data_IF_351834605319
#
_entry.id   IF_351834605319
#
_cell.length_a   1.000
_cell.length_b   1.000
_cell.length_c   1.000
_cell.angle_alpha   90.00
_cell.angle_beta   90.00
_cell.angle_gamma   90.00
#
_symmetry.space_group_name_H-M   'P 1'
#
loop_
_entity.id
_entity.type
_entity.pdbx_description
1 polymer ?
#
# COMPACT_ATOMS: atom_id res chain seq x y z
N UNK A 1 -74.76 -5.26 -22.45
CA UNK A 1 -75.46 -4.47 -21.41
C UNK A 1 -74.18 -3.18 -21.66
N UNK A 2 -73.98 -1.84 -22.18
CA UNK A 2 -74.86 -0.89 -21.81
C UNK A 2 -74.26 -0.11 -20.66
N UNK A 3 -73.77 0.83 -20.48
CA UNK A 3 -73.97 2.44 -20.64
C UNK A 3 -73.01 3.30 -20.73
N UNK A 4 -71.77 3.69 -21.21
CA UNK A 4 -72.08 5.46 -22.20
C UNK A 4 -71.95 6.56 -20.74
N UNK A 5 -71.23 7.39 -21.01
CA UNK A 5 -71.06 8.67 -21.25
C UNK A 5 -69.59 9.63 -21.23
N UNK A 6 -69.10 9.92 -22.59
CA UNK A 6 -68.88 11.38 -23.31
C UNK A 6 -69.53 12.28 -22.49
N UNK A 7 -68.48 13.28 -22.56
CA UNK A 7 -68.58 14.93 -22.49
C UNK A 7 -68.16 15.64 -23.56
N UNK A 8 -68.51 15.99 -24.73
CA UNK A 8 -68.13 16.86 -25.87
C UNK A 8 -68.40 17.97 -25.73
N UNK A 9 -67.19 18.94 -26.07
CA UNK A 9 -67.80 20.52 -26.10
C UNK A 9 -66.72 20.73 -27.81
N UNK A 10 -66.99 20.78 -29.01
CA UNK A 10 -66.70 21.19 -30.32
C UNK A 10 -66.46 22.61 -30.10
N UNK A 11 -65.45 23.00 -30.82
CA UNK A 11 -65.48 23.78 -31.90
C UNK A 11 -64.24 24.94 -32.19
N UNK A 12 -63.63 25.29 -33.06
CA UNK A 12 -63.82 25.72 -34.64
C UNK A 12 -62.52 25.43 -34.93
N UNK A 13 -62.22 24.99 -36.59
CA UNK A 13 -61.13 25.43 -37.03
C UNK A 13 -62.02 26.39 -38.64
N UNK A 14 -61.30 27.46 -38.55
CA UNK A 14 -61.90 28.16 -40.07
C UNK A 14 -60.30 28.67 -40.50
N UNK A 15 -60.07 28.02 -41.90
CA UNK A 15 -58.96 28.53 -42.63
C UNK A 15 -59.17 29.94 -43.37
N UNK A 16 -58.60 31.09 -42.94
CA UNK A 16 -58.20 31.98 -43.63
C UNK A 16 -56.54 31.81 -44.12
N UNK A 17 -56.37 31.94 -44.60
CA UNK A 17 -54.91 32.33 -45.41
C UNK A 17 -55.11 33.50 -46.19
N UNK A 18 -53.90 34.38 -45.81
CA UNK A 18 -53.28 35.62 -46.53
C UNK A 18 -51.87 35.43 -46.18
N UNK A 19 -51.09 35.72 -47.81
CA UNK A 19 -49.61 35.60 -47.75
C UNK A 19 -49.09 37.10 -46.95
N UNK A 20 -48.16 37.16 -46.25
CA UNK A 20 -46.82 38.33 -46.11
C UNK A 20 -45.65 37.69 -46.23
N UNK A 21 -44.86 37.82 -47.10
CA UNK A 21 -43.67 38.13 -47.86
C UNK A 21 -42.39 37.92 -46.24
N UNK A 22 -41.67 37.47 -46.92
CA UNK A 22 -39.79 37.23 -46.34
C UNK A 22 -39.93 39.14 -45.49
N UNK A 23 -39.23 39.41 -44.30
CA UNK A 23 -38.38 39.91 -43.68
C UNK A 23 -37.05 39.35 -43.08
N UNK A 24 -36.46 38.99 -44.11
CA UNK A 24 -34.69 38.86 -43.31
C UNK A 24 -34.07 39.76 -42.36
N UNK A 25 -34.34 39.66 -41.11
CA UNK A 25 -33.46 40.11 -40.18
C UNK A 25 -32.56 39.67 -40.12
N UNK A 26 -31.54 39.75 -40.58
CA UNK A 26 -30.08 39.83 -40.00
C UNK A 26 -30.31 39.93 -38.49
N UNK A 27 -30.51 39.25 -37.77
CA UNK A 27 -29.71 38.76 -35.85
C UNK A 27 -28.29 38.61 -36.38
N UNK A 28 -27.50 39.40 -36.66
CA UNK A 28 -26.13 39.10 -36.21
C UNK A 28 -25.81 38.81 -34.67
N UNK A 29 -25.77 37.39 -34.73
CA UNK A 29 -25.56 36.60 -33.31
C UNK A 29 -24.15 37.41 -33.58
N UNK A 30 -23.51 38.21 -33.00
CA UNK A 30 -22.23 38.64 -32.29
C UNK A 30 -21.70 37.20 -31.58
N UNK A 31 -21.28 36.19 -32.37
CA UNK A 31 -20.12 35.46 -31.98
C UNK A 31 -19.39 36.05 -30.85
N UNK A 32 -19.70 36.51 -29.46
CA UNK A 32 -18.38 36.61 -28.62
C UNK A 32 -17.42 35.89 -28.95
N UNK A 33 -16.51 36.16 -29.89
CA UNK A 33 -14.53 35.52 -30.01
C UNK A 33 -14.82 35.68 -28.27
N UNK A 34 -14.57 34.40 -27.61
CA UNK A 34 -14.51 34.13 -26.51
C UNK A 34 -12.86 34.03 -26.41
N UNK A 35 -11.90 35.22 -26.91
CA UNK A 35 -10.48 35.40 -26.61
C UNK A 35 -10.20 35.00 -25.55
N UNK A 36 -9.76 33.90 -25.31
CA UNK A 36 -9.79 32.46 -24.44
C UNK A 36 -7.87 33.28 -23.82
N UNK A 37 -8.01 34.19 -23.05
CA UNK A 37 -7.21 34.97 -22.27
C UNK A 37 -6.08 33.96 -21.68
N UNK A 38 -4.84 34.17 -22.83
CA UNK A 38 -3.47 33.56 -22.47
C UNK A 38 -3.13 32.94 -20.71
N UNK A 39 -3.74 32.06 -20.46
CA UNK A 39 -3.28 32.17 -19.01
C UNK A 39 -1.37 31.82 -19.19
N UNK A 40 -1.04 32.25 -17.41
CA UNK A 40 0.65 31.95 -17.43
C UNK A 40 0.64 31.53 -15.83
N UNK A 41 1.63 31.08 -15.74
CA UNK A 41 1.86 31.02 -14.48
C UNK A 41 2.08 32.08 -13.39
N UNK A 42 1.68 33.35 -13.78
CA UNK A 42 1.43 34.08 -12.71
C UNK A 42 -0.21 34.59 -12.66
N UNK A 43 -0.74 34.33 -13.05
CA UNK A 43 -1.98 33.85 -13.13
C UNK A 43 -2.82 33.35 -12.01
N UNK A 44 -1.91 32.60 -11.45
CA UNK A 44 -1.98 31.48 -9.78
C UNK A 44 -1.89 32.06 -8.85
N UNK A 45 -2.40 31.83 -7.40
CA UNK A 45 -2.11 32.63 -6.39
C UNK A 45 -0.84 31.92 -6.30
N UNK A 46 -0.02 32.78 -6.01
CA UNK A 46 1.19 32.65 -5.11
C UNK A 46 0.68 32.12 -3.98
N UNK A 47 1.86 30.95 -2.89
CA UNK A 47 1.78 30.19 -1.91
C UNK A 47 2.92 30.14 -1.36
N UNK A 48 3.66 29.82 -0.17
CA UNK A 48 4.66 29.79 0.55
C UNK A 48 4.69 27.51 -0.13
N UNK A 49 5.53 27.58 -0.75
CA UNK A 49 6.42 26.48 -1.02
C UNK A 49 6.46 25.44 0.39
N UNK A 50 6.27 23.50 -0.81
CA UNK A 50 6.65 22.70 0.09
C UNK A 50 7.87 22.61 0.81
N UNK A 51 8.27 22.74 2.51
CA UNK A 51 9.56 23.12 2.55
C UNK A 51 9.79 21.68 3.20
N UNK A 52 9.06 20.94 3.66
CA UNK A 52 8.84 19.15 4.05
C UNK A 52 8.42 18.06 3.47
N UNK A 53 8.58 17.64 2.54
CA UNK A 53 7.84 16.58 2.24
C UNK A 53 6.74 15.78 3.13
N UNK A 54 7.38 15.66 4.04
CA UNK A 54 6.47 14.98 5.44
C UNK A 54 5.33 15.70 5.47
N UNK A 55 5.21 17.02 6.04
CA UNK A 55 3.94 17.78 6.32
C UNK A 55 3.42 17.98 5.21
N UNK A 56 3.03 17.35 4.02
CA UNK A 56 2.22 17.05 3.03
C UNK A 56 0.86 16.14 2.83
N UNK A 57 -0.17 16.97 3.14
CA UNK A 57 -1.73 15.99 3.48
C UNK A 57 -1.72 14.35 2.76
N UNK A 58 -0.88 14.65 1.41
CA UNK A 58 -1.05 13.30 0.15
C UNK A 58 -0.31 13.63 -1.05
N UNK A 59 0.46 12.59 -1.27
CA UNK A 59 0.97 12.71 -3.00
C UNK A 59 -0.23 12.28 -4.02
N UNK A 60 0.53 13.05 -5.03
CA UNK A 60 -0.16 12.96 -6.44
C UNK A 60 0.46 12.23 -7.38
N UNK A 61 -0.45 11.19 -8.22
CA UNK A 61 0.71 10.45 -9.43
C UNK A 61 -0.04 10.71 -10.97
N UNK A 62 0.50 10.73 -11.61
CA UNK A 62 -0.04 11.17 -12.79
C UNK A 62 0.41 10.52 -13.76
N UNK A 63 -0.18 9.51 -14.91
CA UNK A 63 0.94 8.96 -16.16
C UNK A 63 0.83 9.51 -17.44
N UNK A 64 -0.05 10.65 -17.49
CA UNK A 64 0.06 11.43 -18.60
C UNK A 64 1.34 12.33 -18.92
N UNK A 65 1.52 12.48 -20.05
CA UNK A 65 2.76 13.54 -20.68
C UNK A 65 2.31 14.87 -20.26
N UNK A 66 1.23 15.08 -19.90
CA UNK A 66 0.88 16.61 -19.84
C UNK A 66 -0.60 16.98 -18.92
N UNK A 67 -0.39 17.99 -18.08
CA UNK A 67 -1.91 18.01 -17.20
C UNK A 67 -2.36 19.34 -17.28
N UNK A 68 -3.45 19.57 -16.83
CA UNK A 68 -3.87 21.08 -16.35
C UNK A 68 -3.81 21.91 -15.63
N UNK A 69 -3.43 22.59 -14.84
CA UNK A 69 -3.72 23.52 -13.93
C UNK A 69 -4.66 24.37 -14.43
N UNK A 70 -5.73 23.88 -13.14
CA UNK A 70 -6.66 25.29 -13.27
C UNK A 70 -6.49 26.55 -12.22
N UNK A 71 -6.81 27.61 -12.43
CA UNK A 71 -6.79 28.58 -11.28
C UNK A 71 -7.80 28.70 -10.32
N UNK A 72 -8.44 28.07 -10.63
CA UNK A 72 -9.71 27.92 -9.46
C UNK A 72 -10.44 26.09 -9.50
N UNK A 73 -11.15 25.14 -8.74
CA UNK A 73 -11.72 23.83 -8.99
C UNK A 73 -12.77 24.18 -9.65
N UNK A 74 -13.49 24.31 -11.27
CA UNK A 74 -13.63 23.98 -11.64
C UNK A 74 -13.47 23.90 -13.12
N UNK A 75 -14.22 23.18 -13.80
CA UNK A 75 -13.99 22.62 -15.29
C UNK A 75 -14.18 23.55 -15.99
N UNK A 76 -14.79 24.63 -15.64
CA UNK A 76 -14.82 25.91 -16.67
C UNK A 76 -13.92 26.74 -16.54
N UNK A 77 -12.96 26.76 -15.52
CA UNK A 77 -12.23 27.88 -15.15
C UNK A 77 -11.01 27.87 -16.36
N UNK A 78 -10.47 29.18 -16.24
CA UNK A 78 -8.97 29.20 -17.20
C UNK A 78 -8.28 27.92 -16.75
N UNK A 79 -7.39 27.49 -17.35
CA UNK A 79 -6.57 26.66 -17.40
C UNK A 79 -4.90 26.43 -17.95
N UNK A 80 -3.91 26.29 -17.26
CA UNK A 80 -2.41 25.78 -18.14
C UNK A 80 -2.12 24.81 -18.66
N UNK A 81 -2.21 24.39 -19.78
CA UNK A 81 -1.22 22.70 -19.53
C UNK A 81 0.08 22.82 -19.60
N UNK A 82 0.53 21.88 -18.40
CA UNK A 82 2.06 22.01 -18.31
C UNK A 82 2.43 20.48 -18.42
N UNK A 83 3.55 20.28 -19.12
CA UNK A 83 3.98 19.29 -19.75
C UNK A 83 4.48 18.59 -17.91
N UNK A 84 4.73 16.91 -18.09
CA UNK A 84 4.67 16.48 -16.90
C UNK A 84 6.22 15.94 -16.95
N UNK A 85 7.25 16.18 -16.26
CA UNK A 85 8.54 16.05 -16.05
C UNK A 85 8.71 14.74 -15.06
N UNK A 86 9.49 13.78 -15.75
CA UNK A 86 9.09 12.72 -14.28
C UNK A 86 9.82 12.89 -13.02
N UNK A 87 10.71 14.37 -13.00
CA UNK A 87 10.83 14.81 -11.58
C UNK A 87 10.51 15.79 -11.27
N UNK A 88 9.25 16.11 -11.41
CA UNK A 88 7.89 16.52 -10.78
C UNK A 88 7.23 15.74 -9.99
N UNK A 89 7.14 16.26 -8.38
CA UNK A 89 6.26 16.04 -7.13
C UNK A 89 5.06 16.89 -7.17
N UNK A 90 4.21 16.09 -7.66
CA UNK A 90 2.72 16.85 -7.01
C UNK A 90 2.27 16.54 -5.63
N UNK A 91 1.95 17.89 -4.61
CA UNK A 91 1.90 17.69 -3.50
C UNK A 91 0.52 17.88 -3.46
N UNK A 92 -0.39 17.55 -3.02
CA UNK A 92 -1.86 17.42 -2.58
C UNK A 92 -1.86 18.07 -1.28
N UNK A 93 -2.88 18.87 -1.45
CA UNK A 93 -3.63 20.40 -0.05
C UNK A 93 -4.79 19.55 0.66
N UNK A 94 -5.86 19.59 -0.49
CA UNK A 94 -7.27 19.81 -0.34
C UNK A 94 -7.67 18.97 -1.40
N UNK A 95 -9.21 18.27 -1.17
CA UNK A 95 -9.83 17.74 -1.73
C UNK A 95 -10.98 18.67 -2.02
N UNK A 96 -11.63 18.75 -3.60
CA UNK A 96 -12.98 19.35 -4.13
C UNK A 96 -13.21 18.00 -4.50
N UNK A 97 -14.69 18.36 -5.11
CA UNK A 97 -15.02 17.38 -5.90
C UNK A 97 -14.58 15.98 -7.03
N UNK A 98 -13.65 17.58 -8.54
CA UNK A 98 -13.04 16.71 -9.32
C UNK A 98 -11.70 17.14 -9.25
N UNK A 99 -11.75 17.84 -7.90
CA UNK A 99 -10.35 18.97 -8.38
C UNK A 99 -9.96 18.31 -6.90
N UNK A 100 -8.07 17.98 -6.84
CA UNK A 100 -6.74 18.27 -5.90
C UNK A 100 -6.60 19.95 -5.98
N UNK A 101 -6.68 20.38 -4.74
CA UNK A 101 -5.38 21.64 -4.78
C UNK A 101 -4.11 21.49 -4.19
N UNK A 102 -2.91 22.04 -5.49
CA UNK A 102 -1.84 21.79 -5.19
C UNK A 102 -0.62 22.68 -4.80
N UNK A 103 0.08 22.91 -3.97
CA UNK A 103 0.93 23.73 -4.17
C UNK A 103 2.36 23.17 -4.97
N UNK A 104 2.62 23.93 -6.15
CA UNK A 104 3.72 23.60 -7.23
C UNK A 104 4.89 24.60 -6.94
N UNK A 105 5.73 23.91 -6.98
CA UNK A 105 7.28 24.55 -7.26
C UNK A 105 7.94 24.62 -8.36
N UNK A 106 7.82 26.34 -8.54
CA UNK A 106 8.04 26.68 -10.25
C UNK A 106 9.37 26.01 -10.39
N UNK A 107 10.30 25.79 -11.39
CA UNK A 107 11.33 25.26 -11.52
C UNK A 107 12.21 25.22 -10.27
N UNK A 108 11.17 24.33 -9.44
CA UNK A 108 11.86 23.43 -7.97
C UNK A 108 12.21 24.37 -7.13
N UNK A 109 11.63 25.89 -7.25
CA UNK A 109 12.17 26.78 -6.60
C UNK A 109 10.96 26.93 -5.33
N UNK A 110 11.50 26.58 -4.29
CA UNK A 110 10.10 26.69 -2.80
C UNK A 110 9.41 27.67 -3.13
N UNK A 111 10.41 28.79 -2.61
CA UNK A 111 9.65 30.53 -2.63
C UNK A 111 9.11 30.59 -3.58
N UNK A 112 8.94 30.34 -4.97
CA UNK A 112 8.58 30.63 -6.43
C UNK A 112 7.54 29.58 -6.35
N UNK A 113 6.49 29.11 -5.63
CA UNK A 113 5.63 28.48 -5.39
C UNK A 113 4.17 29.00 -5.80
N UNK A 114 3.24 27.96 -6.89
CA UNK A 114 2.11 29.00 -6.83
C UNK A 114 0.68 27.83 -6.37
N UNK A 115 -0.76 27.97 -6.11
CA UNK A 115 -1.53 27.40 -5.62
C UNK A 115 -2.36 27.01 -7.25
N UNK A 116 -2.43 25.98 -7.42
CA UNK A 116 -3.42 25.48 -9.06
C UNK A 116 -4.06 24.10 -8.49
N UNK A 117 -5.54 24.03 -9.18
CA UNK A 117 -6.36 23.29 -9.27
C UNK A 117 -5.68 21.85 -10.36
N UNK A 118 -5.89 20.61 -10.30
CA UNK A 118 -5.98 19.58 -10.54
C UNK A 118 -6.80 18.28 -10.84
N UNK A 119 -7.11 18.11 -11.73
CA UNK A 119 -8.24 16.88 -12.34
C UNK A 119 -8.20 15.70 -11.49
N UNK A 120 -8.70 15.13 -10.44
CA UNK A 120 -8.85 13.55 -10.11
C UNK A 120 -9.11 12.99 -11.35
N UNK A 121 -9.40 13.11 -12.57
CA UNK A 121 -9.10 12.28 -14.18
C UNK A 121 -7.49 12.34 -14.15
N UNK A 122 -7.09 13.17 -14.38
CA UNK A 122 -5.78 13.23 -14.69
C UNK A 122 -4.57 12.90 -13.79
N UNK A 123 -5.11 12.94 -12.27
CA UNK A 123 -3.80 12.45 -10.87
C UNK A 123 -4.95 11.57 -10.21
N UNK A 124 -4.18 10.62 -9.67
CA UNK A 124 -4.38 9.62 -8.48
C UNK A 124 -3.69 9.86 -7.53
N UNK A 125 -4.24 10.32 -6.17
CA UNK A 125 -3.63 9.96 -4.98
C UNK A 125 -3.26 9.06 -4.66
N UNK A 126 -1.88 8.94 -3.79
CA UNK A 126 -1.31 7.88 -3.56
C UNK A 126 -1.84 6.85 -2.44
N UNK A 127 -2.78 7.06 -1.62
CA UNK A 127 -3.24 6.73 -0.74
C UNK A 127 -4.56 5.58 -1.54
N UNK A 128 -4.48 6.22 -2.60
CA UNK A 128 -6.03 5.27 -3.77
C UNK A 128 -5.42 4.30 -4.51
N UNK A 129 -3.85 4.08 -5.21
CA UNK A 129 -3.32 3.55 -5.54
C UNK A 129 -3.90 1.84 -4.97
N UNK A 130 -3.37 0.96 -6.09
CA UNK A 130 -4.44 -0.46 -6.24
C UNK A 130 -3.27 -1.33 -6.88
N UNK A 131 -3.19 -2.47 -6.74
CA UNK A 131 -2.14 -3.66 -7.67
C UNK A 131 -2.45 -3.20 -9.09
N UNK A 132 -4.12 -3.26 -9.44
CA UNK A 132 -4.58 -3.41 -10.69
C UNK A 132 -3.76 -2.79 -11.83
N UNK A 133 -3.24 -3.39 -12.57
CA UNK A 133 -2.24 -3.36 -14.15
C UNK A 133 -0.99 -2.96 -13.43
N UNK A 134 -0.79 -3.36 -12.21
CA UNK A 134 1.03 -3.91 -11.66
C UNK A 134 1.95 -5.21 -12.16
N UNK A 135 2.42 -5.06 -12.91
CA UNK A 135 3.47 -6.90 -12.57
C UNK A 135 3.61 -7.08 -11.11
N UNK A 136 2.82 -8.25 -10.79
CA UNK A 136 3.08 -8.68 -9.80
C UNK A 136 3.99 -9.58 -9.43
N UNK A 137 4.65 -10.51 -10.56
CA UNK A 137 6.02 -11.28 -10.77
C UNK A 137 7.02 -10.77 -11.10
N UNK A 138 7.09 -9.70 -11.39
CA UNK A 138 8.36 -8.82 -11.74
C UNK A 138 9.16 -8.82 -9.39
N UNK A 139 10.11 -9.55 -10.18
CA UNK A 139 11.31 -9.68 -8.63
C UNK A 139 12.69 -8.54 -9.20
N UNK A 140 13.58 -8.25 -8.10
CA UNK A 140 15.10 -7.71 -8.24
C UNK A 140 15.79 -9.09 -7.92
N UNK A 141 15.61 -9.65 -7.22
CA UNK A 141 16.74 -10.67 -7.12
C UNK A 141 15.73 -12.11 -6.59
N UNK A 142 16.45 -13.40 -6.34
CA UNK A 142 16.22 -14.30 -5.51
C UNK A 142 16.65 -15.25 -5.64
N UNK A 143 17.28 -15.81 -3.93
CA UNK A 143 18.25 -16.95 -3.47
C UNK A 143 17.67 -18.54 -3.43
N UNK A 144 18.14 -19.19 -4.16
CA UNK A 144 17.48 -20.62 -4.15
C UNK A 144 18.14 -21.68 -3.73
N UNK A 145 18.36 -22.33 -2.70
CA UNK A 145 18.98 -23.12 -2.01
C UNK A 145 20.44 -22.38 -2.14
N UNK A 146 20.98 -21.46 -1.64
CA UNK A 146 22.28 -21.45 -1.61
C UNK A 146 22.96 -20.60 -2.99
N UNK A 147 21.91 -20.49 -3.78
CA UNK A 147 22.44 -19.86 -5.34
C UNK A 147 21.29 -18.49 -5.33
N UNK A 148 22.32 -17.63 -5.59
CA UNK A 148 21.57 -16.25 -5.96
C UNK A 148 21.30 -15.91 -7.27
N UNK A 149 20.12 -15.48 -7.53
CA UNK A 149 20.03 -15.35 -8.66
C UNK A 149 19.66 -13.87 -9.09
N UNK A 150 20.43 -13.00 -9.54
CA UNK A 150 20.46 -11.61 -9.76
C UNK A 150 19.80 -11.09 -11.58
N UNK A 151 19.60 -11.88 -12.24
CA UNK A 151 19.40 -11.72 -13.95
C UNK A 151 18.09 -12.36 -13.97
N UNK A 152 17.53 -13.44 -13.54
CA UNK A 152 16.11 -13.42 -13.38
C UNK A 152 15.25 -12.97 -13.10
N UNK A 153 14.15 -11.78 -13.70
CA UNK A 153 13.42 -10.53 -12.62
C UNK A 153 12.12 -11.04 -12.64
N UNK A 154 12.05 -12.58 -12.71
CA UNK A 154 10.72 -12.94 -12.24
C UNK A 154 10.44 -14.17 -11.90
N UNK A 155 8.99 -13.85 -10.98
CA UNK A 155 9.21 -15.08 -9.58
C UNK A 155 8.22 -16.07 -10.56
N UNK A 156 7.99 -16.33 -11.64
CA UNK A 156 7.61 -17.30 -12.31
C UNK A 156 8.20 -18.98 -12.41
N UNK A 157 9.55 -18.78 -12.04
CA UNK A 157 10.35 -19.72 -11.79
C UNK A 157 10.01 -20.66 -10.86
N UNK A 158 9.33 -19.88 -9.45
CA UNK A 158 9.15 -20.07 -8.30
C UNK A 158 8.24 -20.91 -7.85
N UNK A 159 6.77 -20.26 -8.72
CA UNK A 159 5.52 -19.60 -8.34
C UNK A 159 5.03 -19.15 -9.20
N UNK A 160 3.12 -18.84 -8.84
CA UNK A 160 2.21 -18.01 -9.27
C UNK A 160 2.36 -16.68 -8.14
N UNK A 161 2.01 -15.79 -8.74
CA UNK A 161 1.39 -14.72 -7.58
C UNK A 161 -0.29 -14.26 -8.57
N UNK A 162 -0.76 -13.57 -7.69
CA UNK A 162 -2.04 -13.02 -8.31
C UNK A 162 -2.79 -12.02 -6.99
N UNK A 163 -2.88 -10.99 -7.72
CA UNK A 163 -4.32 -10.15 -6.34
C UNK A 163 -5.50 -11.47 -6.17
N UNK A 164 -6.15 -11.16 -4.84
CA UNK A 164 -7.19 -11.86 -4.46
C UNK A 164 -8.07 -11.14 -4.20
N UNK A 165 -9.69 -11.08 -3.89
CA UNK A 165 -10.36 -10.46 -2.93
C UNK A 165 -10.37 -10.50 -1.52
N UNK A 166 -10.77 -9.31 -0.85
CA UNK A 166 -10.99 -9.52 0.78
C UNK A 166 -11.73 -10.66 1.01
N UNK A 167 -12.89 -10.61 0.26
CA UNK A 167 -13.64 -11.90 0.86
C UNK A 167 -12.89 -13.44 0.87
N UNK A 168 -11.97 -13.29 -0.43
CA UNK A 168 -11.50 -14.61 -0.63
C UNK A 168 -9.99 -14.93 0.85
N UNK A 169 -9.62 -13.33 0.78
CA UNK A 169 -8.50 -13.46 2.06
C UNK A 169 -9.16 -13.87 3.39
N UNK A 170 -10.11 -13.36 3.89
CA UNK A 170 -10.98 -13.87 5.33
C UNK A 170 -11.40 -14.80 4.89
N UNK A 171 -12.35 -15.63 4.14
CA UNK A 171 -12.77 -16.83 4.13
C UNK A 171 -11.58 -17.80 4.15
N UNK A 172 -10.30 -17.56 3.47
CA UNK A 172 -9.02 -18.48 3.90
C UNK A 172 -8.27 -18.59 4.91
N UNK A 173 -8.16 -16.85 5.77
CA UNK A 173 -7.56 -16.97 7.15
C UNK A 173 -8.31 -17.99 8.50
N UNK A 174 -9.47 -18.34 8.07
CA UNK A 174 -10.17 -19.11 8.95
C UNK A 174 -9.58 -20.41 8.78
N UNK A 175 -8.63 -20.84 7.48
CA UNK A 175 -8.41 -22.56 7.57
C UNK A 175 -7.08 -22.40 7.32
N UNK A 176 -6.15 -21.20 7.91
CA UNK A 176 -4.95 -21.64 7.99
C UNK A 176 -4.55 -22.89 8.91
N UNK A 177 -2.86 -23.15 8.16
CA UNK A 177 -2.57 -24.28 8.51
C UNK A 177 -0.84 -23.90 9.63
N UNK A 178 -0.57 -23.01 8.99
CA UNK A 178 0.59 -22.34 9.88
C UNK A 178 0.16 -21.83 11.92
N UNK A 179 1.42 -22.02 12.10
CA UNK A 179 1.16 -22.39 13.95
C UNK A 179 0.66 -20.95 14.39
N UNK A 180 -0.35 -20.34 15.19
CA UNK A 180 -0.78 -19.89 15.72
C UNK A 180 0.49 -19.13 17.54
N UNK A 181 1.34 -18.36 17.57
CA UNK A 181 2.10 -18.27 18.67
C UNK A 181 1.53 -17.35 19.75
N UNK A 182 1.38 -18.51 20.95
CA UNK A 182 0.88 -18.40 22.16
C UNK A 182 1.62 -17.60 23.49
N UNK A 183 0.77 -16.74 23.74
CA UNK A 183 1.38 -16.19 25.13
C UNK A 183 1.76 -17.03 26.03
N UNK A 184 3.30 -17.65 26.70
CA UNK A 184 3.24 -18.25 27.77
C UNK A 184 3.21 -17.31 29.15
N UNK A 185 2.23 -17.59 29.79
CA UNK A 185 1.72 -16.78 31.04
C UNK A 185 2.84 -17.03 31.85
N UNK A 186 3.99 -17.40 32.04
CA UNK A 186 4.74 -17.79 32.61
C UNK A 186 6.11 -16.75 32.71
N UNK A 187 6.20 -15.74 31.07
CA UNK A 187 6.57 -14.69 30.99
C UNK A 187 5.91 -13.49 30.96
N UNK A 188 6.96 -12.70 31.98
CA UNK A 188 6.27 -11.35 32.66
C UNK A 188 7.44 -10.21 32.77
N UNK A 189 6.77 -9.17 32.19
CA UNK A 189 7.29 -7.63 32.16
C UNK A 189 7.62 -7.76 33.68
N UNK A 190 8.90 -7.71 34.04
CA UNK A 190 8.70 -6.94 35.35
C UNK A 190 10.24 -5.76 35.55
N UNK A 191 9.54 -4.32 35.85
CA UNK A 191 10.02 -3.02 35.33
C UNK A 191 10.64 -3.40 34.05
N UNK A 192 11.94 -3.37 33.76
CA UNK A 192 12.35 -3.12 32.26
C UNK A 192 12.59 -4.39 31.50
N UNK A 193 12.46 -5.81 32.30
CA UNK A 193 12.92 -6.79 31.75
C UNK A 193 12.19 -8.02 31.50
N UNK A 194 11.95 -8.35 30.59
CA UNK A 194 11.19 -9.67 30.44
C UNK A 194 11.74 -11.09 31.27
N UNK A 195 10.87 -11.36 32.11
CA UNK A 195 11.35 -12.42 33.12
C UNK A 195 10.69 -14.10 32.78
N UNK A 196 11.10 -15.24 32.85
CA UNK A 196 10.19 -16.23 32.64
C UNK A 196 10.43 -16.75 34.48
N UNK A 197 9.05 -17.29 34.89
CA UNK A 197 8.45 -17.64 36.19
C UNK A 197 8.15 -18.76 35.99
N UNK A 198 8.65 -20.12 36.58
CA UNK A 198 8.39 -21.56 37.21
C UNK A 198 8.87 -22.11 37.44
N UNK A 199 8.06 -23.24 39.03
CA UNK A 199 9.18 -24.17 39.58
C UNK A 199 9.99 -22.91 40.32
N UNK A 200 10.01 -22.24 41.09
CA UNK A 200 10.37 -21.34 41.99
C UNK A 200 12.03 -20.95 41.29
N UNK A 201 12.23 -21.25 40.02
CA UNK A 201 13.31 -20.53 38.82
C UNK A 201 12.28 -19.09 37.97
N UNK A 202 13.30 -18.00 38.49
CA UNK A 202 13.35 -16.70 38.09
C UNK A 202 14.32 -16.36 37.13
N UNK A 203 14.41 -16.37 35.96
CA UNK A 203 15.42 -15.84 35.09
C UNK A 203 14.83 -14.48 34.23
N UNK A 204 15.93 -13.60 34.14
CA UNK A 204 15.76 -12.93 33.42
C UNK A 204 16.04 -13.07 31.90
N UNK A 205 15.71 -12.71 30.83
CA UNK A 205 15.86 -13.11 29.46
C UNK A 205 16.76 -11.61 29.37
N UNK A 206 17.74 -12.32 29.37
CA UNK A 206 18.91 -11.63 28.48
C UNK A 206 18.44 -11.63 27.16
N UNK A 207 18.23 -10.30 26.17
CA UNK A 207 17.80 -9.71 25.29
C UNK A 207 19.17 -9.56 24.41
N UNK A 208 19.24 -9.67 23.31
CA UNK A 208 20.89 -9.60 22.33
C UNK A 208 20.61 -8.38 22.38
N UNK A 209 22.27 -8.04 23.10
CA UNK A 209 23.34 -6.72 23.33
C UNK A 209 23.43 -6.21 22.10
N UNK A 210 23.29 -7.02 20.86
CA UNK A 210 23.97 -6.80 19.30
C UNK A 210 23.63 -5.96 18.72
N UNK A 211 22.06 -5.13 19.18
CA UNK A 211 21.86 -4.06 18.74
C UNK A 211 21.43 -2.93 19.26
N UNK A 212 22.75 -2.61 19.88
CA UNK A 212 23.12 -1.49 20.80
C UNK A 212 23.11 -0.42 19.33
N UNK A 213 21.96 -0.08 18.60
CA UNK A 213 21.97 1.38 18.08
C UNK A 213 23.11 2.46 18.73
N UNK A 214 23.48 3.56 17.87
CA UNK A 214 24.26 4.87 18.50
C UNK A 214 23.19 5.68 19.45
N UNK A 215 21.27 5.46 20.07
CA UNK A 215 21.16 5.98 19.90
C UNK A 215 19.94 5.65 21.34
N UNK A 216 19.88 4.97 21.65
CA UNK A 216 19.18 3.70 22.80
C UNK A 216 18.80 2.42 22.83
N UNK A 217 18.37 1.96 23.94
CA UNK A 217 18.06 1.07 24.15
C UNK A 217 16.55 0.21 23.28
N UNK A 218 16.79 -0.68 22.89
CA UNK A 218 15.74 -1.56 21.84
C UNK A 218 14.34 -1.95 22.79
N UNK A 219 13.39 -1.62 22.64
CA UNK A 219 12.11 -2.10 23.50
C UNK A 219 11.63 -3.17 22.73
N UNK A 220 11.91 -4.55 23.37
CA UNK A 220 11.50 -5.46 23.13
C UNK A 220 9.75 -5.91 23.32
N UNK A 221 8.79 -6.44 22.25
CA UNK A 221 7.76 -6.92 22.78
C UNK A 221 7.54 -8.06 22.77
N UNK A 222 7.13 -8.91 23.64
CA UNK A 222 6.79 -10.53 24.05
C UNK A 222 5.76 -10.94 22.76
N UNK A 223 6.14 -11.51 22.04
CA UNK A 223 4.89 -11.77 20.90
C UNK A 223 4.06 -13.18 21.10
N UNK A 224 4.34 -14.28 21.55
CA UNK A 224 4.15 -15.01 22.30
C UNK A 224 5.44 -16.77 22.10
N UNK A 225 5.08 -17.82 21.91
CA UNK A 225 5.70 -18.94 22.03
C UNK A 225 5.16 -19.53 20.69
N UNK A 226 6.20 -20.41 20.04
CA UNK A 226 5.94 -22.05 19.04
C UNK A 226 6.09 -22.68 20.22
N UNK A 227 5.47 -23.73 19.95
CA UNK A 227 4.74 -24.78 20.19
C UNK A 227 5.74 -25.66 19.52
N UNK A 228 5.75 -25.37 18.28
CA UNK A 228 6.79 -26.29 17.07
C UNK A 228 8.16 -26.38 17.79
N UNK A 229 8.55 -24.62 17.60
CA UNK A 229 10.09 -24.89 17.94
C UNK A 229 10.23 -25.08 18.81
N UNK A 230 9.49 -25.24 20.17
CA UNK A 230 9.72 -24.88 21.27
C UNK A 230 10.58 -23.26 21.87
N UNK A 231 10.24 -22.37 21.37
CA UNK A 231 10.93 -21.48 21.09
C UNK A 231 10.18 -20.25 22.00
N UNK A 232 10.72 -19.20 22.87
CA UNK A 232 9.84 -17.56 22.76
C UNK A 232 10.23 -16.79 21.79
N UNK A 233 9.31 -15.93 21.33
CA UNK A 233 9.13 -15.13 20.61
C UNK A 233 9.51 -13.42 20.90
N UNK A 234 9.82 -13.10 20.36
CA UNK A 234 10.45 -11.69 20.57
C UNK A 234 10.24 -10.60 19.36
N UNK A 235 9.44 -9.67 19.26
CA UNK A 235 9.30 -8.45 18.77
C UNK A 235 10.71 -6.90 19.01
N UNK A 236 11.47 -7.12 18.07
CA UNK A 236 12.61 -6.60 18.57
C UNK A 236 12.36 -4.86 17.72
N UNK A 237 12.13 -3.68 18.53
CA UNK A 237 11.64 -2.61 18.05
C UNK A 237 12.75 -1.34 18.30
N UNK A 238 13.25 -0.61 17.39
CA UNK A 238 14.23 0.29 17.38
C UNK A 238 12.91 1.62 17.09
N UNK A 239 13.15 3.02 17.77
CA UNK A 239 12.72 4.16 17.85
C UNK A 239 13.17 4.80 16.28
N UNK A 240 14.33 3.91 15.82
CA UNK A 240 14.77 4.86 14.54
C UNK A 240 14.71 4.39 13.48
N UNK A 241 14.88 2.86 13.47
CA UNK A 241 14.39 1.99 12.45
C UNK A 241 13.17 1.49 11.74
N UNK A 242 12.26 1.66 10.88
CA UNK A 242 11.17 1.19 10.89
C UNK A 242 10.95 -0.48 10.27
N UNK A 243 11.96 -1.16 10.86
CA UNK A 243 12.32 -2.60 10.42
C UNK A 243 12.03 -3.49 12.16
N UNK A 244 11.01 -4.04 11.72
CA UNK A 244 10.70 -5.35 12.72
C UNK A 244 11.69 -6.41 12.65
N UNK A 245 12.41 -6.63 13.69
CA UNK A 245 12.93 -8.19 13.79
C UNK A 245 12.20 -8.71 14.78
N UNK A 246 12.40 -10.36 14.38
CA UNK A 246 11.75 -11.31 15.65
C UNK A 246 12.60 -11.93 15.54
N UNK A 247 12.79 -12.48 17.27
CA UNK A 247 13.83 -13.34 17.15
C UNK A 247 13.72 -13.75 18.52
N UNK A 248 13.91 -15.46 18.45
CA UNK A 248 13.60 -16.84 18.65
C UNK A 248 14.30 -16.95 20.18
N UNK A 249 14.01 -17.42 21.30
CA UNK A 249 14.82 -17.90 22.18
C UNK A 249 14.18 -19.28 23.24
N UNK A 250 15.24 -19.51 23.29
CA UNK A 250 15.29 -20.84 24.31
C UNK A 250 15.49 -20.07 25.83
N UNK A 251 14.08 -20.30 26.83
CA UNK A 251 14.05 -20.21 28.34
C UNK A 251 14.32 -21.14 29.15
N UNK A 252 14.93 -22.67 28.89
CA UNK A 252 14.67 -23.88 29.51
C UNK A 252 16.24 -23.92 29.87
N UNK A 253 16.79 -24.00 28.81
CA UNK A 253 18.82 -24.94 28.84
C UNK A 253 19.32 -23.47 28.83
N UNK A 254 19.64 -22.23 28.60
CA UNK A 254 19.88 -21.41 27.94
C UNK A 254 19.71 -20.11 27.30
N UNK A 255 19.19 -18.93 27.44
CA UNK A 255 18.96 -17.91 26.44
C UNK A 255 20.00 -17.80 25.84
N UNK A 256 19.89 -18.87 24.52
CA UNK A 256 20.98 -18.72 23.37
C UNK A 256 19.99 -18.13 22.33
N UNK A 257 19.88 -17.19 21.71
CA UNK A 257 19.48 -16.52 20.20
C UNK A 257 19.09 -18.15 19.24
N UNK A 258 18.36 -18.20 19.01
CA UNK A 258 18.22 -19.77 18.28
C UNK A 258 18.16 -19.15 16.65
N UNK A 259 16.98 -18.13 16.39
CA UNK A 259 16.38 -18.28 14.71
C UNK A 259 15.98 -16.38 15.13
N UNK A 260 16.25 -15.91 14.03
CA UNK A 260 15.32 -14.32 13.79
C UNK A 260 14.72 -14.29 12.57
N UNK A 261 13.62 -13.21 12.17
CA UNK A 261 13.19 -12.80 10.95
C UNK A 261 13.35 -11.99 10.59
N UNK A 262 12.86 -11.27 9.55
CA UNK A 262 12.86 -9.91 9.42
C UNK A 262 11.64 -9.65 9.02
N UNK A 263 10.87 -10.32 9.81
CA UNK A 263 9.14 -10.02 9.84
C UNK A 263 8.84 -10.93 10.93
N UNK A 264 6.86 -10.85 11.04
CA UNK A 264 6.29 -11.63 11.59
C UNK A 264 6.78 -12.90 11.16
N UNK A 265 7.04 -14.49 11.89
CA UNK A 265 7.21 -15.21 11.52
C UNK A 265 5.76 -15.98 11.20
N UNK A 266 5.80 -16.73 10.13
CA UNK A 266 4.70 -18.11 9.69
C UNK A 266 5.11 -19.09 9.74
N UNK A 267 5.53 -19.84 11.11
CA UNK A 267 5.80 -20.77 11.41
C UNK A 267 4.70 -22.11 10.51
N UNK A 268 4.76 -23.23 9.66
CA UNK A 268 4.61 -24.25 9.27
C UNK A 268 5.46 -25.46 9.40
N UNK A 269 4.38 -26.26 10.29
CA UNK A 269 4.85 -27.26 11.25
C UNK A 269 4.98 -28.84 10.13
N UNK A 270 4.02 -28.59 9.55
CA UNK A 270 4.10 -30.21 8.68
C UNK A 270 5.20 -30.25 7.58
N UNK A 271 5.82 -28.83 7.63
CA UNK A 271 7.01 -28.97 6.33
C UNK A 271 8.37 -28.60 7.44
N UNK A 272 8.16 -28.18 8.66
CA UNK A 272 9.59 -27.58 9.27
C UNK A 272 9.70 -26.18 8.91
N UNK A 273 9.02 -25.39 8.10
CA UNK A 273 9.26 -24.29 7.80
C UNK A 273 8.87 -22.90 8.21
N UNK A 274 9.84 -21.82 8.56
CA UNK A 274 9.89 -20.42 9.13
C UNK A 274 9.69 -19.89 8.17
N UNK A 275 8.61 -19.09 7.97
CA UNK A 275 8.75 -18.44 6.71
C UNK A 275 8.48 -16.95 7.50
N UNK A 276 8.75 -15.40 6.08
CA UNK A 276 8.53 -14.44 7.04
C UNK A 276 8.21 -13.69 5.64
N UNK A 277 7.09 -12.45 5.42
CA UNK A 277 7.09 -11.60 4.76
C UNK A 277 7.13 -10.24 5.62
N UNK A 278 8.02 -8.80 4.66
CA UNK A 278 8.45 -7.90 4.91
C UNK A 278 8.53 -6.50 3.78
N UNK A 279 8.49 -5.45 4.74
CA UNK A 279 8.94 -4.30 3.33
C UNK A 279 10.27 -4.26 3.53
N UNK A 280 10.86 -4.36 2.36
CA UNK A 280 12.56 -4.13 2.16
C UNK A 280 12.41 -2.66 2.01
N UNK A 281 13.66 -2.30 2.40
CA UNK A 281 13.99 -0.61 2.98
C UNK A 281 14.37 0.01 1.35
N UNK A 282 14.52 -0.74 0.62
CA UNK A 282 15.50 -0.12 -0.53
C UNK A 282 13.79 -0.07 -1.78
N UNK A 283 13.17 -1.48 -2.24
CA UNK A 283 12.01 -1.28 -2.90
C UNK A 283 11.18 -2.60 -2.25
N UNK A 284 10.29 -2.47 -2.71
CA UNK A 284 8.83 -3.53 -2.70
C UNK A 284 9.09 -4.42 -0.91
N UNK A 285 9.14 -5.45 -1.62
CA UNK A 285 9.24 -6.60 0.08
C UNK A 285 9.74 -7.71 -0.35
N UNK A 286 10.36 -8.14 0.80
CA UNK A 286 11.04 -9.99 1.04
C UNK A 286 10.19 -10.57 1.49
N UNK A 287 9.87 -11.77 0.39
CA UNK A 287 9.55 -13.18 0.82
C UNK A 287 10.76 -14.67 1.36
N UNK A 288 10.58 -14.66 2.68
CA UNK A 288 11.64 -15.60 2.65
C UNK A 288 11.15 -17.21 3.76
N UNK A 289 11.94 -18.22 2.82
CA UNK A 289 11.50 -19.67 3.66
C UNK A 289 12.57 -20.22 3.68
N UNK A 290 13.07 -20.69 5.11
CA UNK A 290 14.09 -21.12 5.53
C UNK A 290 13.31 -22.60 5.76
N UNK A 291 14.26 -23.57 6.49
CA UNK A 291 13.78 -25.15 6.78
C UNK A 291 14.55 -24.79 7.94
N UNK A 292 13.42 -25.43 9.38
CA UNK A 292 14.46 -25.81 10.34
C UNK A 292 14.56 -26.97 10.52
N UNK A 293 15.75 -27.38 11.34
CA UNK A 293 15.92 -28.91 11.93
C UNK A 293 15.81 -28.71 13.23
N UNK A 294 14.28 -29.09 13.78
CA UNK A 294 14.51 -29.44 15.16
C UNK A 294 15.74 -30.48 16.20
N UNK A 295 16.51 -31.01 15.32
CA UNK A 295 17.33 -32.11 15.88
C UNK A 295 18.67 -31.38 16.21
N UNK A 296 18.62 -30.48 14.94
CA UNK A 296 20.35 -29.18 15.15
C UNK A 296 20.28 -28.19 15.88
N UNK A 297 18.78 -27.75 15.79
CA UNK A 297 17.97 -26.58 16.51
C UNK A 297 18.92 -25.34 15.13
N UNK A 298 19.16 -25.73 13.94
CA UNK A 298 19.23 -24.72 12.60
C UNK A 298 18.53 -24.52 11.67
N UNK A 299 18.72 -23.39 10.87
CA UNK A 299 17.90 -22.93 9.49
C UNK A 299 19.04 -23.21 8.78
N UNK A 300 18.00 -23.76 7.86
CA UNK A 300 18.56 -23.46 6.20
C UNK A 300 18.11 -22.46 5.13
N UNK A 301 17.86 -21.59 5.03
CA UNK A 301 17.45 -20.92 4.03
C UNK A 301 17.40 -21.42 2.37
N UNK A 302 15.91 -21.56 2.40
CA UNK A 302 15.52 -22.39 1.23
C UNK A 302 15.37 -21.32 -0.28
N UNK A 303 14.73 -20.73 0.11
CA UNK A 303 14.07 -19.33 -1.11
C UNK A 303 13.69 -17.76 -0.41
N UNK A 304 14.67 -17.12 -1.10
CA UNK A 304 14.40 -15.63 -0.54
C UNK A 304 14.00 -15.15 -2.57
N UNK A 305 13.09 -14.09 -1.88
CA UNK A 305 12.66 -13.47 -3.21
C UNK A 305 12.41 -12.05 -2.70
N UNK A 306 13.08 -11.33 -3.80
CA UNK A 306 13.14 -9.50 -3.59
C UNK A 306 11.66 -9.00 -4.42
N UNK A 307 10.17 -9.18 -4.00
CA UNK A 307 9.46 -8.50 -4.92
C UNK A 307 9.56 -6.75 -4.96
N UNK A 308 9.30 -6.63 -6.10
CA UNK A 308 9.53 -4.95 -6.37
C UNK A 308 7.77 -4.06 -6.27
N UNK A 309 7.11 -4.86 -6.02
CA UNK A 309 5.82 -3.98 -6.98
C UNK A 309 4.75 -4.02 -5.44
N UNK A 310 4.98 -4.56 -4.68
CA UNK A 310 3.83 -3.75 -4.02
C UNK A 310 4.89 -4.35 -1.79
N UNK A 311 4.03 -3.81 -1.07
CA UNK A 311 4.82 -3.63 0.29
C UNK A 311 3.75 -4.35 1.19
N UNK A 312 4.54 -4.91 2.72
CA UNK A 312 3.50 -5.46 3.33
C UNK A 312 2.67 -4.47 4.37
N UNK A 313 1.55 -4.67 4.02
CA UNK A 313 0.36 -3.82 4.81
C UNK A 313 0.17 -4.09 6.70
N UNK A 314 0.75 -5.19 6.76
CA UNK A 314 0.47 -5.57 8.21
C UNK A 314 0.91 -7.76 7.94
N UNK A 315 2.38 -7.82 8.53
CA UNK A 315 2.98 -8.64 8.67
C UNK A 315 2.66 -9.72 9.03
N UNK A 316 1.48 -9.62 10.62
CA UNK A 316 0.65 -10.30 11.24
C UNK A 316 -0.62 -11.09 10.61
N UNK A 317 -0.88 -10.57 9.06
CA UNK A 317 -2.02 -10.61 8.06
C UNK A 317 -1.26 -11.06 7.23
N UNK A 318 -0.21 -12.41 7.58
CA UNK A 318 0.28 -13.44 6.50
C UNK A 318 -0.08 -14.81 7.22
N UNK A 319 -0.26 -15.69 6.22
CA UNK A 319 -0.73 -16.95 6.06
C UNK A 319 -0.56 -18.07 5.59
N UNK A 320 0.42 -19.32 6.02
CA UNK A 320 -0.03 -20.65 4.89
C UNK A 320 -1.62 -21.37 4.53
N UNK A 321 -2.34 -21.44 3.82
CA UNK A 321 -3.56 -22.31 3.59
C UNK A 321 -3.63 -23.90 3.27
N UNK A 322 -2.03 -24.18 2.95
CA UNK A 322 -1.60 -25.52 2.56
C UNK A 322 -0.47 -25.51 2.65
N UNK A 323 0.33 -26.67 1.78
CA UNK A 323 1.53 -26.97 1.92
C UNK A 323 2.45 -26.07 0.89
N UNK A 324 1.64 -25.27 -0.14
CA UNK A 324 2.13 -24.65 -1.35
C UNK A 324 1.67 -23.33 -1.52
N UNK A 325 0.65 -22.40 -0.98
CA UNK A 325 -0.61 -21.80 -1.20
C UNK A 325 -0.11 -20.69 0.47
N UNK A 326 0.39 -19.19 0.00
CA UNK A 326 0.72 -18.32 1.30
C UNK A 326 0.18 -17.01 0.61
N UNK A 327 -0.75 -16.49 1.69
CA UNK A 327 -1.69 -15.36 1.56
C UNK A 327 -1.08 -13.90 2.52
N UNK A 328 -1.24 -12.73 1.70
CA UNK A 328 -0.59 -11.59 2.54
C UNK A 328 -1.34 -10.42 2.35
N UNK A 329 -1.36 -9.35 3.62
CA UNK A 329 -2.13 -8.17 2.72
C UNK A 329 -1.10 -7.17 2.51
N UNK A 330 -1.67 -6.51 1.71
CA UNK A 330 -0.07 -5.97 1.05
C UNK A 330 -0.28 -3.98 0.72
N UNK A 331 -0.04 -3.55 -0.10
CA UNK A 331 0.11 -1.95 -0.76
C UNK A 331 0.65 -2.17 -2.04
N UNK A 332 0.34 -1.03 -2.72
CA UNK A 332 1.50 -0.75 -4.00
C UNK A 332 2.56 -0.06 -3.62
N UNK A 333 3.81 -0.79 -4.03
CA UNK A 333 4.72 0.33 -3.40
C UNK A 333 5.13 2.23 -3.44
N UNK A 334 4.08 2.65 -4.49
CA UNK A 334 4.25 4.25 -4.16
C UNK A 334 3.49 4.30 -3.46
N UNK A 335 2.15 3.85 -3.07
CA UNK A 335 1.43 4.17 -2.18
C UNK A 335 1.43 5.18 -0.39
N UNK A 336 1.25 6.22 -0.30
CA UNK A 336 1.88 6.38 1.06
C UNK A 336 0.43 6.78 1.60
N UNK A 337 0.29 7.25 3.36
CA UNK A 337 -0.63 7.40 4.04
C UNK A 337 -1.01 8.71 3.88
N UNK A 338 -2.19 9.22 4.33
CA UNK A 338 -2.34 10.46 3.94
C UNK A 338 -2.96 11.38 5.48
N UNK A 339 -3.44 12.09 5.70
CA UNK A 339 -3.95 12.57 6.59
C UNK A 339 -5.30 12.60 7.40
N UNK A 340 -5.44 11.56 8.27
CA UNK A 340 -6.48 10.77 8.51
C UNK A 340 -7.04 9.32 7.37
N UNK A 341 -6.48 8.97 6.14
CA UNK A 341 -6.42 8.13 5.70
C UNK A 341 -5.23 7.17 5.87
N UNK A 342 -5.87 5.84 5.06
CA UNK A 342 -4.77 4.45 5.15
C UNK A 342 -4.39 4.80 3.98
N UNK A 343 -3.47 4.02 3.63
CA UNK A 343 -3.05 3.54 2.10
C UNK A 343 -4.29 2.38 1.83
N UNK A 344 -4.65 2.14 0.69
CA UNK A 344 -5.29 1.09 0.12
C UNK A 344 -4.75 -0.29 0.34
N UNK A 345 -5.24 -1.27 1.32
CA UNK A 345 -4.93 -2.60 1.17
C UNK A 345 -5.27 -3.37 0.01
N UNK A 346 -4.28 -4.13 -0.40
CA UNK A 346 -5.06 -5.07 -1.56
C UNK A 346 -4.12 -6.62 -0.79
N UNK A 347 -4.78 -7.76 -1.42
CA UNK A 347 -4.78 -8.95 -1.06
C UNK A 347 -3.65 -9.80 -2.03
N UNK A 348 -2.77 -10.53 -1.70
CA UNK A 348 -2.23 -11.60 -2.32
C UNK A 348 -2.10 -13.19 -1.91
N UNK A 349 -1.95 -13.80 -3.45
CA UNK A 349 -1.75 -15.18 -2.92
C UNK A 349 -0.60 -15.31 -3.69
N UNK A 350 0.57 -16.04 -2.94
CA UNK A 350 1.77 -16.37 -3.32
C UNK A 350 1.30 -18.20 -3.65
N UNK A 351 1.24 -19.05 -4.70
CA UNK A 351 1.28 -20.26 -4.91
C UNK A 351 2.73 -21.03 -5.36
N UNK A 352 3.34 -21.48 -5.08
CA UNK A 352 4.77 -22.21 -4.90
C UNK A 352 4.33 -23.33 -6.21
N UNK A 353 5.30 -23.74 -7.09
CA UNK A 353 5.51 -24.73 -7.54
C UNK A 353 5.18 -26.08 -7.25
N UNK A 354 5.54 -26.64 -7.61
CA UNK A 354 5.10 -28.11 -7.57
C UNK A 354 5.95 -28.95 -7.12
N UNK A 355 6.67 -29.67 -5.75
CA UNK A 355 7.82 -30.17 -5.48
C UNK A 355 8.74 -29.20 -5.99
N UNK A 356 8.60 -28.17 -5.10
CA UNK A 356 9.73 -26.68 -5.55
C UNK A 356 11.42 -27.24 -4.32
N UNK A 357 10.89 -27.72 -4.01
CA UNK A 357 11.33 -27.98 -2.52
C UNK A 357 12.47 -29.94 -2.32
#
# INVERSE_FOLDING_TARGET
MKIVNQFFISSVVVLAGCNQQKTTSDIHKAKTEITQKKITLTDFKRIKGVDNVQDVPFQLLTKLDSVRFFVAPDQEAAHLKVAYNKLDNYYGFEEFDDFYSIHYSINNTISNSIEAFVLKSEFKAAFELTLKDVDLYAIRSSTFKESDDFKNKSFKKFGSISEISEQEFTASSKNRIDETLVKNPNIKLQGDNWTYLANNRKEIITQDENVSTETGPLANEYVGRSSFLDLEVFKENSDEVLDSYYSFFNVKNAITFELSTNGYPQILPTKSWVTCVSSNNDVGSDFMIAQYSPQTKKQENLLYVNFTSFKIADDKKAFWIDHDTFFAEVYPINSAVAKGKKQKSAFIKIKLNDHLF
#
